data_IF_205039536843
#
_entry.id   IF_205039536843
#
_cell.length_a   1.000
_cell.length_b   1.000
_cell.length_c   1.000
_cell.angle_alpha   90.00
_cell.angle_beta   90.00
_cell.angle_gamma   90.00
#
_symmetry.space_group_name_H-M   'P 1'
#
loop_
_entity.id
_entity.type
_entity.pdbx_description
1 polymer ?
#
# COMPACT_ATOMS: atom_id res chain seq x y z
N UNK A 1 -10.17 29.65 15.20
CA UNK A 1 -8.91 29.45 14.92
C UNK A 1 -8.55 28.80 16.44
N UNK A 2 -8.16 27.13 16.12
CA UNK A 2 -8.00 26.41 17.21
C UNK A 2 -7.06 25.78 16.75
N UNK A 3 -5.66 26.10 17.80
CA UNK A 3 -4.41 25.41 17.35
C UNK A 3 -3.98 24.53 18.25
N UNK A 4 -4.02 23.32 17.50
CA UNK A 4 -3.05 22.04 17.99
C UNK A 4 -1.65 21.42 18.16
N UNK A 5 -1.55 22.01 19.38
CA UNK A 5 0.15 21.64 20.07
C UNK A 5 0.19 20.37 20.19
N UNK A 6 0.43 19.46 19.29
CA UNK A 6 1.02 18.40 20.09
C UNK A 6 2.08 18.63 20.33
N UNK A 7 2.45 17.83 21.75
CA UNK A 7 3.64 17.93 22.20
C UNK A 7 4.17 16.52 22.10
N UNK A 8 5.04 16.16 20.66
CA UNK A 8 5.86 15.13 20.51
C UNK A 8 6.55 14.52 21.61
N UNK A 9 6.39 14.17 22.56
CA UNK A 9 7.26 13.10 23.35
C UNK A 9 8.03 11.93 22.33
N UNK A 10 9.00 12.12 21.68
CA UNK A 10 9.81 11.19 20.76
C UNK A 10 10.95 10.16 21.72
N UNK A 11 10.39 9.84 22.45
CA UNK A 11 11.37 8.54 23.29
C UNK A 11 11.72 7.80 22.06
N UNK A 12 13.32 8.19 21.66
CA UNK A 12 14.35 7.48 20.86
C UNK A 12 14.83 6.13 21.38
N UNK A 13 14.29 5.37 20.92
CA UNK A 13 14.62 4.08 21.06
C UNK A 13 16.19 4.35 20.98
N UNK A 14 17.22 3.67 22.29
CA UNK A 14 18.11 4.02 22.69
C UNK A 14 19.12 2.71 21.86
N UNK A 15 20.23 2.64 21.65
CA UNK A 15 21.35 1.80 21.22
C UNK A 15 21.33 0.44 22.39
N UNK A 16 20.86 1.03 23.40
CA UNK A 16 21.04 -0.16 24.50
C UNK A 16 19.62 -0.89 24.72
N UNK A 17 18.46 -0.75 23.71
CA UNK A 17 17.75 -1.43 23.56
C UNK A 17 17.54 -2.30 22.08
N UNK A 18 18.45 -2.10 21.12
CA UNK A 18 19.37 -2.48 20.45
C UNK A 18 19.48 -3.75 20.73
N UNK A 19 20.63 -3.65 21.92
CA UNK A 19 21.58 -4.25 21.96
C UNK A 19 21.12 -5.77 23.07
N UNK A 20 19.84 -5.21 23.87
CA UNK A 20 19.19 -6.25 24.76
C UNK A 20 18.02 -7.04 24.11
N UNK A 21 18.24 -6.79 22.95
CA UNK A 21 17.19 -7.63 21.39
C UNK A 21 18.20 -8.76 20.65
N UNK A 22 19.62 -8.49 21.49
CA UNK A 22 20.14 -9.26 20.48
C UNK A 22 20.67 -10.44 21.23
N UNK A 23 20.23 -10.36 22.46
CA UNK A 23 20.26 -11.44 23.36
C UNK A 23 19.21 -12.32 24.26
N UNK A 24 17.89 -11.60 23.41
CA UNK A 24 16.75 -12.34 23.63
C UNK A 24 16.60 -13.98 23.02
N UNK A 25 16.08 -14.67 23.83
CA UNK A 25 15.86 -16.31 22.99
C UNK A 25 14.75 -16.06 21.75
N UNK A 26 14.98 -16.88 20.70
CA UNK A 26 14.08 -16.49 19.33
C UNK A 26 13.06 -16.44 19.30
N UNK A 27 11.94 -16.93 20.76
CA UNK A 27 10.62 -16.81 20.81
C UNK A 27 10.35 -15.98 21.26
N UNK A 28 10.98 -14.86 22.27
CA UNK A 28 11.33 -13.78 22.75
C UNK A 28 11.07 -12.34 21.62
N UNK A 29 12.15 -12.70 20.67
CA UNK A 29 12.33 -11.53 19.54
C UNK A 29 11.46 -11.96 18.42
N UNK A 30 10.50 -13.04 18.43
CA UNK A 30 9.38 -12.79 17.84
C UNK A 30 8.48 -12.59 18.27
N UNK A 31 7.76 -12.20 19.51
CA UNK A 31 6.81 -11.33 20.51
C UNK A 31 7.21 -9.81 20.20
N UNK A 32 8.76 -9.47 19.94
CA UNK A 32 9.20 -8.47 19.47
C UNK A 32 9.02 -7.73 18.14
N UNK A 33 9.09 -8.65 17.38
CA UNK A 33 8.66 -8.46 15.54
C UNK A 33 7.80 -6.88 15.75
N UNK A 34 8.17 -6.11 14.98
CA UNK A 34 7.36 -5.08 15.22
C UNK A 34 5.91 -5.41 14.40
N UNK A 35 5.12 -5.33 15.17
CA UNK A 35 3.76 -5.91 14.72
C UNK A 35 3.38 -5.08 13.36
N UNK A 36 3.88 -3.94 12.93
CA UNK A 36 3.65 -2.95 12.00
C UNK A 36 4.25 -4.31 10.60
N UNK A 37 6.05 -4.70 10.87
CA UNK A 37 6.51 -5.55 10.08
C UNK A 37 5.86 -6.94 9.64
N UNK A 38 5.18 -7.78 10.68
CA UNK A 38 4.77 -9.06 11.02
C UNK A 38 3.36 -8.66 10.04
N UNK A 39 2.36 -7.58 9.98
CA UNK A 39 1.39 -7.77 9.15
C UNK A 39 2.13 -7.22 7.91
N UNK A 40 2.89 -6.52 7.40
CA UNK A 40 3.76 -6.45 5.82
C UNK A 40 3.60 -7.59 5.35
N UNK A 41 4.52 -9.09 5.97
CA UNK A 41 5.49 -9.91 5.90
C UNK A 41 3.73 -10.79 5.22
N UNK A 42 2.55 -10.50 6.39
CA UNK A 42 1.81 -11.30 6.15
C UNK A 42 0.71 -11.10 4.74
N UNK A 43 0.80 -9.32 4.96
CA UNK A 43 0.47 -9.09 3.25
C UNK A 43 1.07 -9.55 1.97
N UNK A 44 1.72 -9.58 2.13
CA UNK A 44 2.70 -10.01 1.18
C UNK A 44 2.73 -11.67 0.68
N UNK A 45 2.53 -12.28 1.64
CA UNK A 45 2.41 -13.65 1.54
C UNK A 45 1.09 -14.09 1.21
N UNK A 46 0.39 -13.47 1.59
CA UNK A 46 -1.21 -13.79 0.93
C UNK A 46 -1.62 -13.12 -0.46
N UNK A 47 -0.84 -11.69 -1.21
CA UNK A 47 -0.69 -11.50 -2.25
C UNK A 47 -0.39 -12.78 -2.95
N UNK A 48 0.78 -13.20 -2.76
CA UNK A 48 1.90 -14.07 -3.28
C UNK A 48 1.21 -15.34 -3.39
N UNK A 49 0.61 -15.66 -2.65
CA UNK A 49 -0.45 -16.93 -2.78
C UNK A 49 -2.24 -16.84 -3.76
N UNK A 50 -2.23 -15.85 -3.40
CA UNK A 50 -3.46 -15.68 -4.13
C UNK A 50 -3.22 -15.80 -5.75
N UNK A 51 -4.02 -16.48 -5.98
CA UNK A 51 -4.44 -16.96 -7.61
C UNK A 51 -5.35 -16.03 -8.35
N UNK A 52 -5.76 -15.57 -9.07
CA UNK A 52 -6.47 -14.33 -9.83
C UNK A 52 -6.84 -15.21 -10.74
N UNK A 53 -8.56 -15.29 -10.56
CA UNK A 53 -9.47 -15.89 -11.06
C UNK A 53 -10.05 -15.03 -12.59
N UNK A 54 -10.80 -15.65 -13.67
CA UNK A 54 -10.90 -14.69 -14.61
C UNK A 54 -12.44 -14.23 -14.38
N UNK A 55 -12.03 -12.68 -14.92
CA UNK A 55 -13.44 -12.04 -14.41
C UNK A 55 -14.16 -11.25 -15.66
N UNK A 56 -15.28 -11.63 -16.04
CA UNK A 56 -15.24 -11.57 -17.11
C UNK A 56 -16.63 -10.08 -17.68
N UNK A 57 -16.47 -9.05 -16.20
CA UNK A 57 -16.94 -8.37 -15.97
C UNK A 57 -16.31 -6.92 -16.71
N UNK A 58 -16.79 -6.11 -16.48
CA UNK A 58 -16.52 -4.54 -16.93
C UNK A 58 -15.08 -4.20 -15.29
N UNK A 59 -13.98 -4.22 -16.17
CA UNK A 59 -13.29 -3.19 -14.98
C UNK A 59 -12.06 -2.08 -14.91
N UNK A 60 -12.55 -1.53 -14.66
CA UNK A 60 -11.27 0.38 -14.74
C UNK A 60 -10.34 0.46 -13.13
N UNK A 61 -8.95 0.30 -14.14
CA UNK A 61 -7.84 -0.12 -13.41
C UNK A 61 -7.71 1.60 -13.07
N UNK A 62 -7.52 2.31 -12.28
CA UNK A 62 -7.01 3.61 -11.91
C UNK A 62 -5.25 3.57 -11.59
N UNK A 63 -4.33 4.30 -12.94
CA UNK A 63 -3.15 4.05 -12.79
C UNK A 63 -2.51 5.32 -12.69
N UNK A 64 -1.61 5.02 -10.89
CA UNK A 64 -0.69 6.33 -10.85
C UNK A 64 -0.15 6.80 -12.41
N UNK A 65 -0.18 8.41 -12.32
CA UNK A 65 0.75 8.70 -13.54
C UNK A 65 2.20 8.53 -13.61
N UNK A 66 3.49 8.97 -11.80
CA UNK A 66 4.28 8.89 -11.12
C UNK A 66 4.89 7.74 -11.06
N UNK A 67 4.57 6.83 -12.01
CA UNK A 67 5.04 5.68 -11.38
C UNK A 67 6.58 4.92 -11.85
N UNK A 68 7.56 4.18 -11.03
CA UNK A 68 8.45 3.91 -11.56
C UNK A 68 8.10 2.07 -12.68
N UNK A 69 9.08 2.62 -13.68
CA UNK A 69 9.06 2.01 -14.89
C UNK A 69 9.07 0.54 -14.91
N UNK A 70 9.46 0.08 -13.68
CA UNK A 70 9.42 -1.82 -13.51
C UNK A 70 9.09 -2.00 -11.73
N UNK A 71 8.14 -1.64 -11.38
CA UNK A 71 7.60 -2.10 -10.28
C UNK A 71 6.93 -3.07 -10.41
N UNK A 72 7.02 -4.18 -10.65
CA UNK A 72 6.08 -5.65 -10.85
C UNK A 72 5.12 -5.58 -11.86
N UNK A 73 5.22 -6.65 -12.57
CA UNK A 73 4.00 -6.94 -13.78
C UNK A 73 3.03 -7.32 -13.36
N UNK A 74 2.12 -6.40 -12.97
CA UNK A 74 1.19 -6.58 -11.99
C UNK A 74 -0.26 -6.24 -12.91
N UNK A 75 0.18 -5.07 -13.83
CA UNK A 75 -0.61 -4.88 -15.00
C UNK A 75 -1.14 -6.14 -16.37
N UNK A 76 0.11 -6.75 -16.24
CA UNK A 76 0.06 -7.89 -17.19
C UNK A 76 -0.68 -9.21 -16.44
N UNK A 77 -0.61 -9.18 -15.21
CA UNK A 77 -1.67 -10.37 -14.69
C UNK A 77 -3.00 -9.60 -14.81
N UNK A 78 -3.56 -8.30 -14.65
CA UNK A 78 -4.69 -8.06 -14.59
C UNK A 78 -5.00 -8.34 -16.20
N UNK A 79 -4.48 -8.45 -16.90
CA UNK A 79 -4.69 -8.15 -18.80
C UNK A 79 -5.19 -9.85 -18.79
N UNK A 80 -4.23 -10.85 -18.36
CA UNK A 80 -4.64 -11.88 -18.13
C UNK A 80 -6.07 -12.37 -18.16
N UNK A 81 -6.26 -11.71 -17.34
CA UNK A 81 -7.79 -12.64 -16.17
C UNK A 81 -8.98 -11.45 -16.56
N UNK A 82 -9.08 -10.31 -16.41
CA UNK A 82 -10.18 -9.13 -17.13
C UNK A 82 -10.04 -8.71 -18.44
N UNK A 83 -10.64 -9.34 -19.29
CA UNK A 83 -10.54 -9.26 -20.65
C UNK A 83 -11.28 -7.94 -21.27
N UNK A 84 -12.07 -7.11 -20.29
CA UNK A 84 -12.47 -5.65 -20.35
C UNK A 84 -11.99 -5.13 -19.65
N UNK A 85 -10.97 -4.98 -18.93
CA UNK A 85 -10.19 -3.89 -18.53
C UNK A 85 -9.98 -2.74 -19.39
N UNK A 86 -10.18 -1.67 -18.40
CA UNK A 86 -9.90 -0.06 -19.39
C UNK A 86 -9.29 0.43 -18.14
N UNK A 87 -7.78 1.11 -18.50
CA UNK A 87 -6.94 1.46 -17.81
C UNK A 87 -7.15 3.40 -17.88
N UNK A 88 -7.53 4.09 -16.67
CA UNK A 88 -7.17 5.55 -16.38
C UNK A 88 -6.54 6.00 -15.60
N UNK A 89 -5.68 7.04 -16.59
CA UNK A 89 -4.61 7.53 -15.48
C UNK A 89 -4.95 8.35 -14.07
N UNK A 90 -4.66 8.26 -13.25
CA UNK A 90 -5.09 9.52 -11.90
C UNK A 90 -3.42 10.09 -11.12
N UNK A 91 -3.55 11.40 -11.19
CA UNK A 91 -2.21 12.24 -10.30
C UNK A 91 -1.66 11.48 -9.25
N UNK A 92 -0.76 11.35 -9.00
CA UNK A 92 0.69 11.28 -8.04
C UNK A 92 1.30 9.83 -8.24
N UNK A 93 1.47 9.21 -7.09
CA UNK A 93 2.09 7.70 -7.77
C UNK A 93 1.41 6.66 -6.05
N UNK A 94 2.08 5.61 -5.96
CA UNK A 94 0.88 4.95 -4.93
C UNK A 94 0.78 5.35 -3.85
N UNK A 95 1.74 5.73 -3.42
CA UNK A 95 1.55 6.40 -2.20
C UNK A 95 1.41 7.65 -1.69
N UNK A 96 0.67 8.57 -2.18
CA UNK A 96 0.01 9.78 -2.56
C UNK A 96 -1.35 9.87 -3.56
N UNK A 97 -1.60 8.99 -4.37
CA UNK A 97 -2.49 9.08 -5.26
C UNK A 97 -3.90 9.05 -4.15
N UNK A 98 -4.17 8.53 -2.41
CA UNK A 98 -5.40 8.80 -2.14
C UNK A 98 -4.74 10.29 -1.27
N UNK A 99 -4.21 11.03 -1.51
CA UNK A 99 -3.74 12.53 -0.49
C UNK A 99 -4.69 13.13 -1.10
N UNK A 100 -4.79 14.28 -0.04
CA UNK A 100 -5.74 15.67 -0.48
C UNK A 100 -5.54 16.71 -1.97
N UNK A 101 -4.44 16.33 -1.90
CA UNK A 101 -3.92 16.85 -2.82
C UNK A 101 -4.59 16.44 -4.41
N UNK A 102 -4.85 14.85 -4.41
CA UNK A 102 -5.13 14.23 -6.08
C UNK A 102 -6.52 13.62 -5.21
N UNK A 103 -7.62 14.11 -3.94
CA UNK A 103 -8.78 13.30 -4.29
C UNK A 103 -9.73 13.77 -5.05
N UNK A 104 -9.64 15.28 -5.22
CA UNK A 104 -10.95 15.69 -6.23
C UNK A 104 -11.00 15.30 -7.73
N UNK A 105 -9.33 15.21 -8.44
CA UNK A 105 -9.48 14.76 -9.35
C UNK A 105 -9.63 12.76 -9.18
N UNK A 106 -9.46 12.03 -8.55
CA UNK A 106 -9.52 10.90 -8.58
C UNK A 106 -10.92 10.61 -8.41
N UNK A 107 -11.76 11.39 -7.52
CA UNK A 107 -13.38 11.58 -7.21
C UNK A 107 -13.84 11.70 -8.96
N UNK A 108 -13.40 12.81 -9.50
CA UNK A 108 -14.19 12.97 -10.52
C UNK A 108 -14.39 12.21 -11.33
N UNK A 109 -12.52 10.97 -11.62
CA UNK A 109 -12.70 10.19 -12.74
C UNK A 109 -13.49 9.38 -11.86
N UNK A 110 -13.42 8.77 -11.07
CA UNK A 110 -14.54 7.63 -10.69
C UNK A 110 -15.95 7.89 -10.64
N UNK A 111 -16.20 8.81 -10.46
CA UNK A 111 -17.62 8.93 -10.65
C UNK A 111 -17.93 9.50 -12.55
N UNK A 112 -17.23 9.78 -13.25
CA UNK A 112 -17.17 9.49 -14.92
C UNK A 112 -17.31 8.72 -15.24
N UNK A 113 -16.21 7.08 -14.42
CA UNK A 113 -16.91 6.06 -14.59
C UNK A 113 -18.17 5.31 -14.54
N UNK A 114 -19.08 5.78 -13.65
CA UNK A 114 -19.93 4.99 -12.74
C UNK A 114 -21.49 5.52 -13.50
N UNK A 115 -20.96 6.51 -14.26
CA UNK A 115 -22.16 7.46 -14.98
C UNK A 115 -22.83 6.75 -16.43
#
# INVERSE_FOLDING_TARGET
>A
AHSWRAGADRRSATKAGKAVARHLPTGLRQRFADPVQAMVRGLFAAVEDHRLSRYDGMVTYYQARDRLPVVGNTMAAWLRVAPHLVTTDVPGDHWDLLAAEHLDELAARISATLR
#
